data_IF_832970083032
#
_entry.id   IF_832970083032
#
_cell.length_a   1.000
_cell.length_b   1.000
_cell.length_c   1.000
_cell.angle_alpha   90.00
_cell.angle_beta   90.00
_cell.angle_gamma   90.00
#
_symmetry.space_group_name_H-M   'P 1'
#
loop_
_entity.id
_entity.type
_entity.pdbx_description
1 polymer ?
#
# COMPACT_ATOMS: atom_id res chain seq x y z
N UNK A 1 10.94 -10.25 -9.83
CA UNK A 1 9.85 -10.67 -10.34
C UNK A 1 8.62 -10.24 -9.32
N UNK A 2 8.67 -10.72 -8.25
CA UNK A 2 7.42 -10.16 -7.03
C UNK A 2 7.29 -8.83 -6.98
N UNK A 3 8.40 -8.33 -6.85
CA UNK A 3 8.60 -6.78 -6.39
C UNK A 3 7.71 -5.53 -8.05
N UNK A 4 8.38 -6.03 -8.51
CA UNK A 4 7.65 -5.63 -9.87
C UNK A 4 6.06 -5.59 -10.33
N UNK A 5 5.63 -7.16 -9.88
CA UNK A 5 3.97 -7.70 -10.26
C UNK A 5 3.01 -6.71 -8.99
N UNK A 6 4.05 -6.68 -7.98
CA UNK A 6 3.30 -5.34 -6.84
C UNK A 6 2.86 -4.12 -6.66
N UNK A 7 4.13 -3.44 -7.69
CA UNK A 7 4.09 -2.09 -8.35
C UNK A 7 2.81 -2.16 -9.12
N UNK A 8 2.98 -3.04 -10.67
CA UNK A 8 2.31 -3.19 -11.40
C UNK A 8 0.45 -3.35 -10.84
N UNK A 9 0.46 -4.01 -10.23
CA UNK A 9 -0.78 -4.32 -9.54
C UNK A 9 -1.31 -3.04 -9.19
N UNK A 10 -0.35 -2.09 -7.98
CA UNK A 10 -1.29 -0.65 -7.72
C UNK A 10 -1.76 0.03 -8.95
N UNK A 11 -0.93 0.00 -9.74
CA UNK A 11 -0.99 1.21 -11.17
C UNK A 11 -2.40 0.38 -11.99
N UNK A 12 -2.88 -1.01 -12.05
CA UNK A 12 -3.71 -1.73 -12.03
C UNK A 12 -5.02 -1.36 -11.44
N UNK A 13 -4.74 -1.26 -10.21
CA UNK A 13 -5.72 -0.46 -9.22
C UNK A 13 -6.41 0.73 -9.31
N UNK A 14 -4.92 1.78 -9.66
CA UNK A 14 -5.85 2.71 -9.84
C UNK A 14 -6.21 3.30 -11.44
N UNK A 15 -5.53 2.78 -11.82
CA UNK A 15 -6.35 2.95 -13.38
C UNK A 15 -7.58 2.33 -13.76
N UNK A 16 -8.24 1.34 -12.77
CA UNK A 16 -9.55 0.87 -12.31
C UNK A 16 -10.51 1.61 -11.70
N UNK A 17 -9.87 2.60 -11.56
CA UNK A 17 -10.53 3.45 -9.68
C UNK A 17 -10.40 4.68 -9.68
N UNK A 18 -10.26 5.65 -10.66
CA UNK A 18 -9.72 6.40 -10.92
C UNK A 18 -10.42 7.96 -10.23
N UNK A 19 -11.57 7.92 -10.03
CA UNK A 19 -12.51 8.84 -9.78
C UNK A 19 -12.63 8.52 -8.58
N UNK A 20 -12.80 7.25 -7.36
CA UNK A 20 -12.85 6.75 -6.28
C UNK A 20 -11.37 7.15 -5.65
N UNK A 21 -10.74 6.99 -6.21
CA UNK A 21 -9.40 7.54 -5.53
C UNK A 21 -8.82 8.57 -5.56
N UNK A 22 -9.34 9.71 -6.46
CA UNK A 22 -9.10 10.58 -6.42
C UNK A 22 -7.31 11.46 -6.85
N UNK A 23 -7.47 12.40 -7.37
CA UNK A 23 -5.73 12.64 -8.05
C UNK A 23 -5.22 12.55 -6.85
N UNK A 24 -5.16 12.82 -5.40
CA UNK A 24 -4.64 13.31 -4.59
C UNK A 24 -4.32 12.01 -3.36
N UNK A 25 -3.34 11.75 -2.79
CA UNK A 25 -3.55 11.03 -1.72
C UNK A 25 -4.28 11.61 -0.26
N UNK A 26 -5.34 10.97 0.28
CA UNK A 26 -5.33 11.36 1.84
C UNK A 26 -5.68 10.24 2.59
N UNK A 27 -4.76 10.81 4.06
CA UNK A 27 -4.22 9.44 4.83
C UNK A 27 -5.68 8.98 5.50
N UNK A 28 -7.01 9.41 5.57
CA UNK A 28 -8.15 9.21 5.66
C UNK A 28 -9.03 8.18 5.17
N UNK A 29 -8.58 8.31 3.66
CA UNK A 29 -9.97 7.81 2.32
C UNK A 29 -9.07 6.49 2.48
N UNK A 30 -7.91 5.77 2.73
CA UNK A 30 -7.48 4.66 2.83
C UNK A 30 -6.79 3.96 4.15
N UNK A 31 -6.84 2.78 4.09
CA UNK A 31 -6.71 2.01 5.59
C UNK A 31 -6.02 0.78 4.18
N UNK A 32 -4.16 0.56 4.70
CA UNK A 32 -3.26 -0.11 3.83
C UNK A 32 -2.95 -1.24 5.38
N UNK A 33 -3.58 -2.71 5.17
CA UNK A 33 -3.32 -3.61 5.99
C UNK A 33 -2.73 -4.77 5.83
N UNK A 34 -1.51 -5.17 6.01
CA UNK A 34 -0.99 -6.14 6.07
C UNK A 34 -0.57 -7.21 7.26
N UNK A 35 -0.56 -8.65 7.22
CA UNK A 35 0.36 -9.54 7.82
C UNK A 35 1.74 -8.97 8.56
N UNK A 36 1.99 -9.84 9.60
CA UNK A 36 3.23 -9.42 10.34
C UNK A 36 4.59 -10.02 9.67
N UNK A 37 4.02 -10.44 8.71
CA UNK A 37 5.55 -10.91 7.75
C UNK A 37 6.19 -9.85 6.68
N UNK A 38 7.24 -9.91 6.68
CA UNK A 38 8.61 -9.17 5.72
C UNK A 38 7.80 -9.19 4.61
N UNK A 39 7.58 -10.35 3.24
CA UNK A 39 7.33 -10.59 2.26
C UNK A 39 5.83 -9.39 2.19
N UNK A 40 4.64 -9.90 3.02
CA UNK A 40 3.40 -8.99 2.97
C UNK A 40 3.59 -7.13 3.24
N UNK A 41 4.31 -6.82 4.31
CA UNK A 41 4.78 -5.54 4.25
C UNK A 41 5.59 -5.04 3.34
N UNK A 42 6.29 -5.73 2.61
CA UNK A 42 7.01 -4.54 1.24
C UNK A 42 5.93 -5.05 -0.05
N UNK A 43 5.11 -6.12 0.31
CA UNK A 43 4.42 -5.92 -1.17
C UNK A 43 3.46 -5.03 -0.82
N UNK A 44 2.44 -4.75 -0.17
CA UNK A 44 1.99 -3.86 0.10
C UNK A 44 2.57 -2.33 -0.14
N UNK A 45 3.26 -2.04 0.71
CA UNK A 45 4.25 -1.07 0.48
C UNK A 45 4.47 -0.67 -1.30
N UNK A 46 4.98 -2.03 -2.25
CA UNK A 46 4.95 -1.74 -3.46
C UNK A 46 3.50 -1.54 -4.20
N UNK A 47 2.42 -1.83 -3.53
CA UNK A 47 1.00 -1.65 -4.03
C UNK A 47 0.94 0.05 -4.12
N UNK A 48 1.27 0.20 -3.13
CA UNK A 48 0.81 1.42 -2.59
C UNK A 48 1.70 2.52 -3.46
N UNK A 49 3.00 2.27 -3.21
CA UNK A 49 3.90 3.32 -4.76
C UNK A 49 3.07 3.40 -6.15
N UNK A 50 2.38 2.13 -6.48
CA UNK A 50 1.45 2.60 -7.75
C UNK A 50 0.28 2.74 -7.79
N UNK A 51 -0.40 2.61 -6.47
CA UNK A 51 -1.67 3.64 -6.19
C UNK A 51 -1.58 4.72 -6.31
N UNK A 52 -0.94 5.60 -5.47
CA UNK A 52 -0.38 6.66 -5.25
C UNK A 52 1.10 6.73 -5.45
N UNK A 53 1.79 7.23 -7.12
CA UNK A 53 2.24 7.77 -7.02
C UNK A 53 2.15 9.82 -6.76
N UNK A 54 3.13 10.61 -6.07
CA UNK A 54 3.15 12.00 -5.44
C UNK A 54 2.71 12.68 -6.88
N UNK A 55 1.61 13.38 -6.84
CA UNK A 55 1.34 14.11 -7.67
C UNK A 55 2.48 15.96 -7.54
N UNK A 56 2.52 16.66 -8.29
CA UNK A 56 3.23 18.03 -8.20
C UNK A 56 3.06 18.37 -6.29
N UNK A 57 1.60 18.65 -5.71
CA UNK A 57 1.70 19.25 -4.83
C UNK A 57 2.20 18.27 -3.36
N UNK A 58 2.37 17.02 -3.50
CA UNK A 58 3.18 15.86 -2.53
C UNK A 58 4.21 15.67 -2.64
N UNK A 59 4.65 15.91 -4.26
CA UNK A 59 6.22 15.51 -3.85
C UNK A 59 7.04 16.06 -3.02
N UNK A 60 7.80 14.97 -2.01
CA UNK A 60 8.83 15.70 -1.10
C UNK A 60 10.45 15.68 -1.37
N UNK A 61 10.53 15.33 -2.71
CA UNK A 61 11.87 14.77 -3.50
C UNK A 61 11.61 14.79 -4.99
N UNK A 62 12.07 15.37 -5.55
CA UNK A 62 12.86 15.65 -6.80
C UNK A 62 13.00 14.71 -7.58
N UNK A 63 13.81 13.72 -7.49
CA UNK A 63 14.09 12.73 -8.24
C UNK A 63 13.56 11.23 -7.48
N UNK A 64 12.73 11.26 -6.91
CA UNK A 64 11.88 10.41 -6.34
C UNK A 64 10.59 10.25 -6.44
N UNK A 65 10.33 9.66 -6.84
CA UNK A 65 8.83 9.97 -7.36
C UNK A 65 8.16 8.69 -6.51
N UNK A 66 8.48 9.00 -4.85
CA UNK A 66 7.10 7.98 -3.84
C UNK A 66 7.34 8.84 -2.79
N UNK A 67 5.78 9.00 -2.20
CA UNK A 67 5.44 9.21 -0.82
C UNK A 67 5.41 8.03 0.15
N UNK A 68 5.59 8.66 1.90
CA UNK A 68 5.14 7.88 2.99
C UNK A 68 3.55 7.62 2.62
N UNK A 69 3.18 6.44 2.86
CA UNK A 69 1.80 5.91 2.97
C UNK A 69 1.66 5.27 4.00
N UNK A 70 1.02 5.27 5.45
CA UNK A 70 0.61 4.45 6.24
C UNK A 70 0.17 3.35 6.02
N UNK A 71 0.75 2.45 7.04
CA UNK A 71 0.51 0.83 7.25
C UNK A 71 0.02 0.60 8.17
N UNK A 72 -0.25 -0.51 8.15
CA UNK A 72 -0.92 -0.95 9.65
C UNK A 72 -0.60 -2.80 9.57
N UNK A 73 -0.22 -3.08 10.64
CA UNK A 73 -0.85 -4.33 11.15
C UNK A 73 -0.86 -4.80 12.50
N UNK A 74 -1.18 -6.04 12.76
CA UNK A 74 -1.40 -6.73 13.81
C UNK A 74 -0.23 -7.80 13.93
N UNK A 75 0.10 -7.98 15.21
CA UNK A 75 1.15 -8.99 15.62
C UNK A 75 0.52 -10.39 15.27
N UNK A 76 1.63 -11.21 14.25
CA UNK A 76 1.14 -12.21 14.25
C UNK A 76 0.27 -13.46 15.39
N UNK A 77 0.43 -12.97 16.60
CA UNK A 77 -0.56 -14.03 17.73
C UNK A 77 -1.57 -13.49 18.05
N UNK A 78 -2.10 -12.31 17.32
CA UNK A 78 -2.96 -11.46 17.44
C UNK A 78 -4.07 -11.31 16.31
N UNK A 79 -3.19 -11.62 15.26
CA UNK A 79 -3.83 -11.82 13.75
C UNK A 79 -5.26 -13.04 13.68
N UNK A 80 -6.39 -12.45 14.21
CA UNK A 80 -7.43 -13.26 14.09
C UNK A 80 -7.89 -12.87 13.01
N UNK A 81 -7.83 -12.00 11.86
CA UNK A 81 -8.03 -11.97 10.45
C UNK A 81 -7.54 -12.11 9.30
N UNK A 82 -6.65 -11.82 9.14
CA UNK A 82 -5.50 -12.41 8.02
C UNK A 82 -5.00 -13.89 8.17
N UNK A 83 -4.58 -13.88 9.31
CA UNK A 83 -3.77 -15.53 9.73
C UNK A 83 -4.95 -16.14 11.41
N UNK A 84 -5.95 -16.65 11.20
CA UNK A 84 -6.67 -17.00 11.99
C UNK A 84 -6.40 -18.40 12.36
N UNK A 85 -5.61 -18.92 11.09
CA UNK A 85 -4.78 -20.33 12.10
C UNK A 85 -3.92 -20.27 13.30
N UNK A 86 -3.51 -19.46 13.05
CA UNK A 86 -2.44 -19.25 14.67
C UNK A 86 -3.01 -18.36 15.49
N UNK A 87 -4.05 -18.74 15.73
CA UNK A 87 -5.09 -18.00 17.03
C UNK A 87 -4.78 -18.72 18.26
N UNK A 88 -4.13 -18.25 19.30
CA UNK A 88 -3.96 -18.93 20.74
C UNK A 88 -4.59 -19.95 21.00
#
# INVERSE_FOLDING_TARGET
AGKRREFELGEAIRNKYPDFLGEFYKSRDIIAYSTDTDRTKMSLQLVLAGIHPPVQSQKWHDSLNWQPIRTIRTKLNEDTLMIPEECP
#
